data_IF_446802110108
#
_entry.id   IF_446802110108
#
_cell.length_a   1.000
_cell.length_b   1.000
_cell.length_c   1.000
_cell.angle_alpha   90.00
_cell.angle_beta   90.00
_cell.angle_gamma   90.00
#
_symmetry.space_group_name_H-M   'P 1'
#
loop_
_entity.id
_entity.type
_entity.pdbx_description
1 polymer ?
#
# COMPACT_ATOMS: atom_id res chain seq x y z
N UNK A 1 18.56 -1.10 -0.82
CA UNK A 1 16.92 -1.02 -1.52
C UNK A 1 16.89 -1.29 -2.61
N UNK A 2 16.34 -1.84 -3.06
CA UNK A 2 16.04 -1.89 -4.83
C UNK A 2 15.69 -1.05 -5.24
N UNK A 3 16.20 -0.55 -6.77
CA UNK A 3 15.79 0.16 -7.70
C UNK A 3 15.43 0.00 -9.01
N UNK A 4 15.23 0.09 -9.23
CA UNK A 4 14.54 0.36 -10.68
C UNK A 4 14.40 1.33 -11.62
N UNK A 5 14.96 1.07 -13.12
CA UNK A 5 15.30 2.21 -14.06
C UNK A 5 13.67 2.77 -14.45
N UNK A 6 12.99 1.73 -14.74
CA UNK A 6 11.29 2.13 -15.24
C UNK A 6 10.56 1.44 -14.69
N UNK A 7 9.08 1.74 -14.95
CA UNK A 7 8.01 0.80 -14.59
C UNK A 7 7.65 -0.17 -15.29
N UNK A 8 7.95 -1.20 -14.52
CA UNK A 8 7.66 -2.88 -14.85
C UNK A 8 6.44 -2.75 -16.10
N UNK A 9 6.89 -3.28 -17.09
CA UNK A 9 5.96 -4.11 -18.31
C UNK A 9 4.87 -4.83 -17.89
N UNK A 10 3.56 -4.72 -18.69
CA UNK A 10 2.28 -5.28 -18.02
C UNK A 10 2.76 -6.84 -18.17
N UNK A 11 2.84 -7.33 -17.14
CA UNK A 11 3.02 -9.17 -16.52
C UNK A 11 1.79 -9.72 -16.30
N UNK A 12 0.53 -9.05 -15.86
CA UNK A 12 -0.81 -9.76 -15.14
C UNK A 12 -1.75 -9.80 -16.38
N UNK A 13 -2.53 -10.58 -15.70
CA UNK A 13 -3.74 -10.17 -17.07
C UNK A 13 -4.93 -10.21 -16.28
N UNK A 14 -5.29 -8.88 -16.65
CA UNK A 14 -6.53 -7.65 -15.78
C UNK A 14 -7.77 -8.62 -15.54
N UNK A 15 -7.89 -9.57 -16.71
CA UNK A 15 -9.24 -10.00 -16.10
C UNK A 15 -9.20 -11.41 -15.18
N UNK A 16 -7.97 -11.69 -14.30
CA UNK A 16 -7.58 -12.85 -13.87
C UNK A 16 -7.93 -12.19 -12.23
N UNK A 17 -8.66 -12.55 -10.89
CA UNK A 17 -8.49 -12.49 -9.85
C UNK A 17 -7.22 -12.87 -9.43
N UNK A 18 -6.73 -11.95 -8.73
CA UNK A 18 -5.56 -11.42 -8.28
C UNK A 18 -5.42 -11.42 -6.47
N UNK A 19 -5.20 -12.08 -5.78
CA UNK A 19 -5.34 -11.47 -4.81
C UNK A 19 -3.12 -11.56 -4.03
N UNK A 20 -3.75 -11.18 -2.65
CA UNK A 20 -2.05 -10.49 -1.98
C UNK A 20 -2.18 -11.00 -0.64
N UNK A 21 -1.27 -11.39 -0.15
CA UNK A 21 -1.09 -12.12 1.67
C UNK A 21 -0.17 -11.08 1.86
N UNK A 22 -0.31 -10.05 3.13
CA UNK A 22 0.42 -9.17 3.20
C UNK A 22 0.73 -9.92 4.99
N UNK A 23 1.82 -10.14 4.86
CA UNK A 23 2.66 -10.72 6.30
C UNK A 23 3.33 -9.46 7.15
N UNK A 24 2.46 -9.65 8.46
CA UNK A 24 2.76 -7.94 9.14
C UNK A 24 3.79 -8.72 10.10
N UNK A 25 4.33 -8.49 10.71
CA UNK A 25 4.73 -8.54 12.52
C UNK A 25 3.79 -8.24 13.53
N UNK A 26 2.14 -7.64 12.84
CA UNK A 26 1.16 -7.79 13.79
C UNK A 26 0.27 -9.04 13.07
N UNK A 27 0.31 -10.02 12.05
CA UNK A 27 -0.21 -10.69 11.44
C UNK A 27 -0.58 -10.66 10.59
N UNK A 28 -1.33 -11.19 9.55
CA UNK A 28 -1.32 -11.25 8.17
C UNK A 28 -2.48 -10.77 7.69
N UNK A 29 -2.86 -10.18 5.87
CA UNK A 29 -3.50 -8.96 5.79
C UNK A 29 -4.22 -9.68 4.83
N UNK A 30 -5.03 -10.08 4.46
CA UNK A 30 -5.26 -10.29 2.94
C UNK A 30 -6.28 -9.31 1.77
N UNK A 31 -5.82 -9.45 0.36
CA UNK A 31 -6.74 -8.35 0.18
C UNK A 31 -6.74 -8.80 -1.30
N UNK A 32 -8.05 -8.20 -1.83
CA UNK A 32 -8.30 -8.63 -3.36
C UNK A 32 -7.97 -7.09 -4.12
N UNK A 33 -7.38 -7.43 -5.18
CA UNK A 33 -6.64 -6.56 -5.86
C UNK A 33 -7.41 -6.34 -7.06
N UNK A 34 -7.81 -4.88 -7.40
CA UNK A 34 -8.87 -4.49 -8.37
C UNK A 34 -7.90 -4.54 -9.77
N UNK A 35 -7.65 -5.54 -10.33
CA UNK A 35 -6.86 -5.53 -11.51
C UNK A 35 -7.45 -4.98 -12.67
N UNK A 36 -8.81 -4.74 -13.03
CA UNK A 36 -9.66 -4.42 -14.30
C UNK A 36 -9.39 -3.12 -14.02
N UNK A 37 -9.84 -2.74 -12.77
CA UNK A 37 -10.06 -1.44 -12.62
C UNK A 37 -8.91 -0.35 -12.71
N UNK A 38 -7.44 -0.85 -11.82
CA UNK A 38 -6.02 -0.24 -11.92
C UNK A 38 -5.52 -1.23 -12.09
N UNK A 39 -5.12 -1.66 -14.06
CA UNK A 39 -4.34 -2.48 -14.23
C UNK A 39 -2.67 -2.07 -13.89
N UNK A 40 -2.25 -0.97 -14.03
CA UNK A 40 -1.47 -0.41 -14.22
C UNK A 40 -0.66 -0.49 -13.11
N UNK A 41 -1.24 -0.11 -12.00
CA UNK A 41 -1.08 -0.03 -10.56
C UNK A 41 -0.93 -1.16 -9.56
N UNK A 42 -1.76 -2.24 -10.09
CA UNK A 42 -1.99 -3.78 -9.50
C UNK A 42 -0.73 -4.31 -10.07
N UNK A 43 -0.49 -4.00 -11.27
CA UNK A 43 1.14 -4.65 -12.46
C UNK A 43 2.04 -4.25 -11.40
N UNK A 44 2.20 -2.77 -10.85
CA UNK A 44 3.37 -2.60 -10.57
C UNK A 44 3.51 -3.08 -9.17
N UNK A 45 2.49 -3.29 -8.13
CA UNK A 45 1.97 -3.96 -6.57
C UNK A 45 2.49 -5.19 -6.91
N UNK A 46 2.49 -5.67 -7.59
CA UNK A 46 2.16 -7.46 -7.91
C UNK A 46 4.18 -7.68 -7.89
N UNK A 47 4.68 -6.74 -9.34
CA UNK A 47 5.91 -6.93 -9.67
C UNK A 47 6.69 -6.47 -8.37
N UNK A 48 6.71 -5.77 -7.59
CA UNK A 48 7.10 -5.39 -6.62
C UNK A 48 7.29 -6.59 -5.13
N UNK A 49 5.85 -7.05 -5.12
CA UNK A 49 5.94 -7.73 -3.93
C UNK A 49 6.61 -8.99 -4.68
N UNK A 50 6.72 -9.46 -5.68
CA UNK A 50 7.05 -10.89 -5.93
C UNK A 50 8.83 -10.83 -6.21
N UNK A 51 9.52 -9.25 -6.38
CA UNK A 51 10.79 -9.23 -6.38
C UNK A 51 11.22 -8.83 -5.36
N UNK A 52 10.39 -9.31 -3.54
CA UNK A 52 10.78 -9.17 -2.41
C UNK A 52 10.92 -7.39 -2.49
N UNK A 53 10.49 -6.96 -3.11
CA UNK A 53 11.08 -5.52 -2.52
C UNK A 53 10.61 -4.68 -1.43
N UNK A 54 9.15 -5.08 -0.79
CA UNK A 54 8.56 -4.79 0.13
C UNK A 54 8.59 -5.24 1.46
N UNK A 55 9.96 -6.72 1.55
CA UNK A 55 10.39 -7.25 2.44
C UNK A 55 11.39 -6.31 3.65
N UNK A 56 10.87 -6.41 4.83
CA UNK A 56 11.19 -5.75 6.17
C UNK A 56 11.12 -4.18 5.81
N UNK A 57 10.00 -3.39 5.23
CA UNK A 57 10.01 -2.22 4.69
C UNK A 57 8.69 -2.46 6.14
N UNK A 58 8.94 -0.84 6.88
CA UNK A 58 7.96 -0.19 8.23
C UNK A 58 6.95 0.06 7.30
N UNK A 59 5.75 0.04 8.62
CA UNK A 59 4.71 1.30 8.12
C UNK A 59 5.52 2.22 9.00
N UNK A 60 5.55 3.70 8.35
CA UNK A 60 6.15 4.30 9.07
C UNK A 60 5.34 5.46 9.16
N UNK A 61 4.00 5.76 8.63
CA UNK A 61 2.95 6.57 8.95
C UNK A 61 1.97 5.92 9.70
N UNK A 62 1.04 6.21 10.63
CA UNK A 62 0.17 5.58 11.50
C UNK A 62 -0.61 6.50 12.36
N UNK A 63 -2.34 6.84 11.75
CA UNK A 63 -2.97 8.03 12.26
C UNK A 63 -4.30 6.88 12.09
N UNK A 64 -4.36 6.71 13.73
CA UNK A 64 -5.72 5.92 14.32
C UNK A 64 -6.70 7.03 13.46
N UNK A 65 -7.84 5.94 12.95
CA UNK A 65 -9.52 6.26 12.26
C UNK A 65 -9.31 6.79 11.25
N UNK A 66 -7.88 6.98 10.58
CA UNK A 66 -7.91 7.46 8.99
C UNK A 66 -7.07 6.06 8.45
N UNK A 67 -5.56 6.05 8.69
CA UNK A 67 -5.36 4.87 7.67
C UNK A 67 -3.59 4.86 8.02
N UNK A 68 -3.12 3.27 7.43
CA UNK A 68 -1.80 2.81 8.08
C UNK A 68 -1.29 3.22 6.57
N UNK A 69 0.03 3.74 6.40
CA UNK A 69 1.43 3.78 5.52
C UNK A 69 2.63 3.21 5.19
N UNK A 70 2.88 2.45 4.06
CA UNK A 70 3.74 1.93 4.32
C UNK A 70 4.32 1.96 2.98
N UNK A 71 5.38 1.20 2.33
CA UNK A 71 6.21 0.95 1.22
C UNK A 71 7.09 1.81 1.00
N UNK A 72 7.93 2.78 1.59
CA UNK A 72 9.13 3.41 1.23
C UNK A 72 10.03 2.72 1.94
N UNK A 73 11.10 1.77 1.17
CA UNK A 73 12.12 1.25 1.67
C UNK A 73 12.86 2.16 2.48
N UNK A 74 12.82 3.60 2.75
CA UNK A 74 14.09 4.48 3.39
C UNK A 74 13.21 4.36 4.66
N UNK A 75 11.62 4.46 5.10
CA UNK A 75 11.08 4.82 6.26
C UNK A 75 10.66 6.22 6.14
N UNK A 76 11.16 7.26 5.10
CA UNK A 76 10.68 8.59 5.67
C UNK A 76 9.61 9.20 4.77
N UNK A 77 9.01 8.60 4.21
CA UNK A 77 8.00 9.05 3.11
C UNK A 77 8.58 9.83 2.11
N UNK A 78 9.86 9.92 1.81
CA UNK A 78 10.11 10.54 0.46
C UNK A 78 10.77 8.95 -0.57
N UNK A 79 10.55 7.94 -0.29
CA UNK A 79 11.95 6.79 -1.16
C UNK A 79 10.54 6.29 -1.72
N UNK A 80 11.34 5.49 -2.79
CA UNK A 80 10.39 4.99 -4.08
C UNK A 80 11.31 3.56 -4.36
N UNK A 81 10.39 3.09 -5.51
CA UNK A 81 11.44 2.27 -6.68
C UNK A 81 12.48 2.85 -7.22
N UNK A 82 12.26 4.37 -7.59
CA UNK A 82 13.40 4.39 -8.51
C UNK A 82 12.75 4.64 -10.00
N UNK A 83 11.32 5.18 -9.94
CA UNK A 83 10.42 5.49 -11.25
C UNK A 83 9.30 6.04 -10.40
N UNK A 84 8.14 6.82 -11.46
CA UNK A 84 6.70 7.01 -10.91
C UNK A 84 5.83 6.65 -12.19
N UNK A 85 4.63 6.32 -12.05
CA UNK A 85 3.42 6.18 -12.85
C UNK A 85 2.38 7.33 -12.92
N UNK A 86 1.82 6.96 -13.40
CA UNK A 86 0.51 7.96 -13.94
C UNK A 86 -0.57 6.78 -12.71
N UNK A 87 -1.60 8.37 -12.42
CA UNK A 87 -2.71 7.64 -11.60
C UNK A 87 -3.72 6.79 -12.98
N UNK A 88 -4.37 6.25 -12.11
CA UNK A 88 -5.65 5.38 -13.25
C UNK A 88 -7.14 5.97 -12.20
N UNK A 89 -8.28 5.66 -12.94
CA UNK A 89 -9.61 6.51 -12.56
C UNK A 89 -9.92 6.14 -10.95
N UNK A 90 -10.18 6.45 -10.60
CA UNK A 90 -11.04 6.09 -9.20
C UNK A 90 -12.85 6.55 -9.13
N UNK A 91 -12.97 5.39 -8.72
CA UNK A 91 -14.29 4.69 -9.22
C UNK A 91 -14.89 4.33 -7.93
N UNK A 92 -14.26 4.52 -6.76
CA UNK A 92 -14.41 3.87 -4.99
C UNK A 92 -14.15 5.19 -4.39
N UNK A 93 -14.93 4.62 -3.06
CA UNK A 93 -14.71 5.95 -1.73
C UNK A 93 -13.70 4.92 -1.17
N UNK A 94 -13.22 5.75 -0.61
CA UNK A 94 -12.10 5.10 0.68
C UNK A 94 -12.78 4.70 1.82
N UNK A 95 -13.24 3.61 1.58
CA UNK A 95 -13.89 2.84 2.78
C UNK A 95 -13.26 2.12 3.71
N UNK A 96 -13.35 1.75 4.81
CA UNK A 96 -12.24 1.04 5.83
C UNK A 96 -11.93 -0.29 5.03
N UNK A 97 -10.58 -0.62 5.25
CA UNK A 97 -9.78 -1.92 4.41
C UNK A 97 -9.15 -1.25 3.37
N UNK A 98 -10.03 -0.12 2.61
CA UNK A 98 -9.49 0.10 0.77
C UNK A 98 -7.61 0.16 1.01
N UNK A 99 -7.29 -0.53 0.27
CA UNK A 99 -5.94 -0.52 -0.51
C UNK A 99 -5.36 0.89 -1.75
N UNK A 100 -5.26 1.56 -1.33
CA UNK A 100 -4.88 2.66 -2.17
C UNK A 100 -2.84 3.23 -2.22
N UNK A 101 -2.65 4.19 -3.61
CA UNK A 101 -1.31 4.54 -3.40
C UNK A 101 -0.94 6.15 -2.97
N UNK A 102 -0.70 5.50 -2.01
CA UNK A 102 0.42 7.57 -1.91
C UNK A 102 0.53 8.18 -2.68
N UNK A 103 0.93 9.28 -3.04
CA UNK A 103 1.82 9.62 -3.56
C UNK A 103 1.59 11.66 -3.29
N UNK A 104 2.94 12.26 -4.10
CA UNK A 104 2.95 13.89 -3.84
C UNK A 104 2.37 14.74 -5.15
N UNK A 105 1.70 13.99 -5.15
CA UNK A 105 0.90 15.06 -5.93
C UNK A 105 0.47 14.00 -7.59
N UNK A 106 -0.19 14.78 -8.46
CA UNK A 106 -0.94 14.02 -9.61
C UNK A 106 0.39 13.49 -10.49
N UNK A 107 0.26 12.37 -10.19
CA UNK A 107 0.78 11.13 -11.55
C UNK A 107 2.46 10.43 -10.56
N UNK A 108 2.93 10.55 -9.61
CA UNK A 108 3.27 10.16 -8.84
C UNK A 108 3.17 9.20 -8.22
N UNK A 109 2.78 8.02 -8.38
CA UNK A 109 2.82 6.96 -7.47
C UNK A 109 3.98 6.09 -7.91
N UNK A 110 4.52 5.29 -7.08
CA UNK A 110 6.00 4.69 -6.90
C UNK A 110 5.39 3.55 -6.33
N UNK A 111 5.55 3.01 -5.19
CA UNK A 111 5.58 1.76 -4.15
C UNK A 111 4.67 1.91 -2.85
N UNK A 112 4.71 3.56 -2.11
CA UNK A 112 3.93 4.20 -1.66
C UNK A 112 2.50 3.46 -1.24
N UNK A 113 2.15 3.57 -0.19
CA UNK A 113 0.47 3.01 -0.31
C UNK A 113 0.06 3.09 1.27
N UNK A 114 -1.08 2.96 1.35
CA UNK A 114 -2.10 3.45 2.43
C UNK A 114 -3.16 2.59 2.62
N UNK A 115 -3.59 1.66 3.91
CA UNK A 115 -4.43 0.85 4.29
C UNK A 115 -5.31 1.80 5.13
N UNK A 116 -6.76 1.98 4.02
CA UNK A 116 -7.61 3.00 5.24
C UNK A 116 -8.31 1.71 6.47
N UNK A 117 -8.10 2.71 7.68
CA UNK A 117 -8.49 2.27 9.10
C UNK A 117 -10.20 2.42 8.74
N UNK A 118 -10.72 3.54 8.74
CA UNK A 118 -12.03 3.98 8.68
C UNK A 118 -12.51 4.75 7.71
N UNK A 119 -13.58 4.28 7.35
CA UNK A 119 -14.11 5.12 5.97
C UNK A 119 -13.97 6.73 6.19
N UNK A 120 -13.55 7.38 5.46
CA UNK A 120 -13.12 9.13 4.82
C UNK A 120 -13.45 9.37 3.47
N UNK A 121 -13.84 10.43 3.62
CA UNK A 121 -14.11 11.27 2.43
C UNK A 121 -12.78 12.16 2.22
N UNK A 122 -12.24 11.28 1.14
CA UNK A 122 -11.19 11.98 0.46
C UNK A 122 -11.41 12.16 -1.18
N UNK A 123 -10.48 13.18 -1.51
CA UNK A 123 -10.54 13.69 -2.87
C UNK A 123 -10.03 12.38 -3.50
N UNK A 124 -10.41 12.35 -4.70
CA UNK A 124 -10.20 10.78 -5.96
C UNK A 124 -8.87 11.07 -6.38
N UNK A 125 -7.76 11.38 -5.87
CA UNK A 125 -6.51 11.79 -6.07
C UNK A 125 -5.58 10.38 -5.60
N UNK A 126 -5.98 9.34 -5.33
CA UNK A 126 -5.03 8.14 -5.01
C UNK A 126 -6.01 7.41 -5.33
N UNK A 127 -5.21 7.06 -6.45
CA UNK A 127 -5.84 5.58 -7.23
C UNK A 127 -5.53 4.30 -6.19
N UNK A 128 -7.04 3.32 -5.81
CA UNK A 128 -7.86 2.92 -5.33
C UNK A 128 -7.57 1.26 -5.94
N UNK A 129 -6.69 0.77 -5.03
CA UNK A 129 -6.22 -0.99 -6.31
C UNK A 129 -6.42 -1.47 -5.37
N UNK A 130 -7.00 -1.75 -4.22
CA UNK A 130 -7.49 -3.47 -3.77
C UNK A 130 -8.27 -3.17 -1.99
N UNK A 131 -8.71 -4.02 -2.22
CA UNK A 131 -9.48 -4.30 -0.69
C UNK A 131 -9.22 -5.17 0.55
N UNK A 132 -9.25 -5.45 2.14
CA UNK A 132 -9.18 -6.26 2.61
C UNK A 132 -10.05 -7.10 2.70
N UNK A 133 -9.86 -8.74 2.35
CA UNK A 133 -10.87 -9.43 2.13
C UNK A 133 -10.43 -10.63 3.80
N UNK A 134 -9.77 -10.28 4.09
CA UNK A 134 -9.60 -11.18 5.66
C UNK A 134 -8.45 -10.29 6.77
N UNK A 135 -8.15 -10.51 8.12
CA UNK A 135 -7.84 -10.12 8.48
C UNK A 135 -7.59 -8.30 8.92
N UNK A 136 -8.69 -8.11 8.74
CA UNK A 136 -9.50 -6.30 9.11
C UNK A 136 -8.89 -5.83 10.66
N UNK A 137 -9.12 -7.74 11.65
CA UNK A 137 -8.05 -7.38 12.95
C UNK A 137 -6.82 -6.81 13.07
N UNK A 138 -6.40 -7.21 12.09
CA UNK A 138 -5.06 -6.82 12.05
C UNK A 138 -4.85 -5.62 11.77
N UNK A 139 -5.54 -4.74 10.73
CA UNK A 139 -5.19 -3.49 10.44
C UNK A 139 -5.82 -2.42 11.92
N UNK A 140 -6.75 -3.20 12.49
CA UNK A 140 -6.56 -2.58 13.65
C UNK A 140 -5.65 -2.63 14.75
N UNK A 141 -5.38 -3.31 14.90
CA UNK A 141 -4.26 -3.39 15.75
C UNK A 141 -3.11 -2.85 15.08
N UNK A 142 -2.43 -2.56 13.70
CA UNK A 142 -1.83 -1.61 13.14
C UNK A 142 -2.22 -0.52 13.55
N UNK A 143 -3.49 0.08 13.59
CA UNK A 143 -3.84 1.65 13.87
C UNK A 143 -3.38 1.44 15.52
N UNK A 144 -3.09 0.77 16.23
CA UNK A 144 -3.24 0.82 17.71
C UNK A 144 -2.00 1.16 18.00
N UNK A 145 -0.67 1.10 17.11
CA UNK A 145 0.33 1.12 17.43
C UNK A 145 0.89 2.84 18.19
N UNK A 146 1.43 3.00 19.09
CA UNK A 146 1.99 3.98 19.80
C UNK A 146 2.62 4.68 18.52
N UNK A 147 2.23 5.84 18.77
CA UNK A 147 3.02 6.86 17.53
C UNK A 147 3.10 8.07 18.69
N UNK A 148 4.49 9.16 17.61
CA UNK A 148 4.86 10.18 18.59
C UNK A 148 5.05 11.38 16.94
N UNK A 149 5.04 12.69 17.59
CA UNK A 149 5.05 13.73 16.50
C UNK A 149 6.25 13.36 15.89
N UNK A 150 6.23 13.37 14.32
CA UNK A 150 7.36 13.01 13.60
C UNK A 150 8.24 14.38 12.56
N UNK A 151 8.96 14.55 12.19
CA UNK A 151 9.89 15.75 11.56
C UNK A 151 8.78 16.75 11.29
N UNK A 152 7.80 16.07 10.74
CA UNK A 152 6.55 17.36 10.22
C UNK A 152 5.78 17.75 11.01
N UNK A 153 6.12 17.31 12.09
CA UNK A 153 4.52 17.91 13.22
C UNK A 153 3.68 17.36 13.26
N UNK A 154 3.48 16.07 12.86
CA UNK A 154 2.08 15.33 12.50
C UNK A 154 2.20 14.20 13.72
N UNK A 155 1.49 14.00 14.18
CA UNK A 155 1.63 12.65 15.22
C UNK A 155 1.27 11.57 14.61
N UNK A 156 2.14 11.02 13.83
CA UNK A 156 2.00 9.96 12.95
C UNK A 156 3.06 8.97 13.15
N UNK A 157 4.10 9.40 13.55
CA UNK A 157 5.89 8.40 13.47
C UNK A 157 5.11 7.15 14.89
N UNK A 158 5.25 6.03 14.21
CA UNK A 158 5.35 5.26 15.17
C UNK A 158 6.87 4.90 15.73
N UNK A 159 6.04 4.82 17.45
CA UNK A 159 7.39 4.61 18.17
C UNK A 159 8.32 3.80 17.83
N UNK A 160 7.68 2.01 17.71
CA UNK A 160 8.39 0.89 17.33
C UNK A 160 7.28 0.20 16.15
N UNK A 161 7.75 0.25 15.00
CA UNK A 161 7.25 0.61 13.52
C UNK A 161 7.03 -0.68 13.49
N UNK A 162 5.72 -1.20 12.86
CA UNK A 162 5.19 -2.45 12.50
C UNK A 162 6.27 -2.62 11.03
N UNK A 163 6.32 -3.75 10.84
CA UNK A 163 6.87 -4.38 8.99
C UNK A 163 6.22 -5.22 8.67
N UNK A 164 6.26 -5.04 7.52
CA UNK A 164 6.45 -5.89 6.59
C UNK A 164 6.93 -7.05 6.39
N UNK A 165 6.79 -8.47 6.65
CA UNK A 165 8.05 -9.22 6.41
C UNK A 165 7.95 -9.82 4.95
N UNK A 166 6.96 -9.92 4.29
CA UNK A 166 6.84 -10.19 3.00
C UNK A 166 5.24 -10.11 2.45
N UNK A 167 5.30 -10.00 0.92
CA UNK A 167 3.92 -10.35 0.21
C UNK A 167 4.08 -11.27 -0.66
N UNK A 168 2.66 -12.62 -0.31
CA UNK A 168 2.59 -13.13 -1.25
C UNK A 168 1.78 -13.28 -2.24
N UNK A 169 1.88 -13.11 -3.62
CA UNK A 169 0.74 -13.57 -4.75
C UNK A 169 0.45 -14.55 -4.67
N UNK A 170 -1.23 -14.36 -5.48
CA UNK A 170 -2.10 -15.24 -5.62
C UNK A 170 -2.89 -15.12 -6.89
N UNK A 171 -2.69 -15.87 -8.32
CA UNK A 171 -3.06 -15.47 -9.59
C UNK A 171 -4.11 -16.55 -9.71
N UNK A 172 -5.44 -15.96 -9.40
CA UNK A 172 -6.38 -17.03 -10.33
C UNK A 172 -5.55 -17.87 -11.83
N UNK A 173 -6.84 -18.64 -12.12
CA UNK A 173 -6.62 -19.48 -13.07
C UNK A 173 -7.70 -18.75 -13.90
#
# INVERSE_FOLDING_TARGET
AKQYSSPPPMSIDPEKAITAVMHTSQGDITFELFASEAPNTVNNFVFLAQDGYYNDIIFHRIIKGFMIQGGDPTGTGSGGPGYSFNDEPVTRDYLAGTLAMANAGPNTNGSQFFIMHQNNHLPKNYTIFGQVTDGIAVVDELADTPVTVGGMGERSSPVEPPVINSIDINIGS
#
